data_IF_629622578989
#
_entry.id   IF_629622578989
#
_cell.length_a   1.000
_cell.length_b   1.000
_cell.length_c   1.000
_cell.angle_alpha   90.00
_cell.angle_beta   90.00
_cell.angle_gamma   90.00
#
_symmetry.space_group_name_H-M   'P 1'
#
loop_
_entity.id
_entity.type
_entity.pdbx_description
1 polymer ?
#
# COMPACT_ATOMS: atom_id res chain seq x y z
N UNK A 1 0.66 -10.30 -16.28
CA UNK A 1 0.16 -10.43 -15.27
C UNK A 1 -1.16 -9.60 -15.79
N UNK A 2 -2.42 -9.79 -15.54
CA UNK A 2 -3.56 -9.27 -15.96
C UNK A 2 -3.89 -8.95 -14.45
N UNK A 3 -4.31 -7.61 -14.11
CA UNK A 3 -4.60 -6.63 -13.07
C UNK A 3 -5.62 -6.06 -13.46
N UNK A 4 -6.43 -5.71 -11.70
CA UNK A 4 -7.60 -4.55 -11.96
C UNK A 4 -7.50 -3.88 -10.42
N UNK A 5 -7.37 -2.36 -11.16
CA UNK A 5 -7.81 -1.74 -9.96
C UNK A 5 -9.28 -1.33 -9.41
N UNK A 6 -9.34 -2.16 -8.37
CA UNK A 6 -10.44 -2.47 -7.58
C UNK A 6 -10.52 -1.10 -6.28
N UNK A 7 -11.91 -0.72 -6.21
CA UNK A 7 -12.73 0.19 -4.87
C UNK A 7 -12.61 -0.58 -3.41
N UNK A 8 -12.39 -0.15 -2.59
CA UNK A 8 -12.22 -1.28 -1.53
C UNK A 8 -13.34 0.41 -0.63
N UNK A 9 -14.84 -0.08 -0.84
CA UNK A 9 -15.61 0.44 -0.22
C UNK A 9 -15.61 0.42 1.52
N UNK A 10 -14.84 -0.28 2.03
CA UNK A 10 -15.33 -0.84 3.95
C UNK A 10 -14.01 0.60 4.06
N UNK A 11 -13.03 0.98 3.02
CA UNK A 11 -11.93 2.16 3.50
C UNK A 11 -12.40 3.24 3.12
N UNK A 12 -13.03 3.46 1.68
CA UNK A 12 -13.35 4.45 1.23
C UNK A 12 -14.05 5.71 1.81
N UNK A 13 -14.39 6.58 1.60
CA UNK A 13 -14.94 7.94 2.58
C UNK A 13 -15.09 9.14 1.54
N UNK A 14 -15.77 10.36 1.80
CA UNK A 14 -15.98 11.53 0.70
C UNK A 14 -14.75 11.92 1.10
N UNK A 15 -13.62 11.66 1.60
CA UNK A 15 -12.39 12.74 1.67
C UNK A 15 -11.29 12.50 0.65
N UNK A 16 -11.39 10.97 0.61
CA UNK A 16 -10.04 9.77 -0.05
C UNK A 16 -11.04 8.53 -0.27
N UNK A 17 -10.90 8.02 -1.66
CA UNK A 17 -10.98 6.58 -2.01
C UNK A 17 -10.00 5.73 -1.90
N UNK A 18 -9.90 4.87 -1.42
CA UNK A 18 -9.07 3.59 -1.38
C UNK A 18 -9.53 2.39 -2.24
N UNK A 19 -7.81 1.92 -2.99
CA UNK A 19 -7.79 0.93 -4.26
C UNK A 19 -7.40 0.11 -3.71
N UNK A 20 -7.62 -1.18 -4.48
CA UNK A 20 -6.64 -2.65 -4.05
C UNK A 20 -6.09 -3.00 -5.67
N UNK A 21 -5.49 -3.54 -5.80
CA UNK A 21 -4.92 -4.26 -7.35
C UNK A 21 -5.61 -5.57 -6.94
N UNK A 22 -6.25 -6.29 -8.02
CA UNK A 22 -7.51 -7.43 -8.18
C UNK A 22 -6.62 -7.88 -9.23
N UNK A 23 -5.51 -9.28 -8.68
CA UNK A 23 -5.09 -10.07 -9.62
C UNK A 23 -5.65 -11.38 -9.84
N UNK A 24 -6.34 -11.42 -11.35
CA UNK A 24 -7.04 -12.84 -12.03
C UNK A 24 -6.60 -14.03 -11.36
N UNK A 25 -5.62 -14.43 -11.58
CA UNK A 25 -4.71 -15.81 -11.51
C UNK A 25 -5.01 -15.97 -10.00
N UNK A 26 -4.93 -15.36 -8.79
CA UNK A 26 -4.71 -15.71 -7.85
C UNK A 26 -6.36 -15.07 -7.25
N UNK A 27 -7.18 -14.45 -7.60
CA UNK A 27 -8.30 -14.23 -7.21
C UNK A 27 -9.00 -13.39 -6.33
N UNK A 28 -7.57 -12.68 -5.85
CA UNK A 28 -7.86 -11.75 -4.71
C UNK A 28 -6.92 -10.43 -4.69
N UNK A 29 -7.29 -9.32 -3.85
CA UNK A 29 -6.64 -8.06 -4.51
C UNK A 29 -5.45 -8.58 -3.37
N UNK A 30 -3.89 -7.60 -3.99
CA UNK A 30 -3.01 -7.40 -3.07
C UNK A 30 -2.70 -7.32 -1.85
N UNK A 31 -4.35 -6.31 -1.09
CA UNK A 31 -4.33 -6.20 0.10
C UNK A 31 -5.14 -7.78 0.99
N UNK A 32 -5.45 -8.44 0.38
CA UNK A 32 -6.04 -9.71 0.86
C UNK A 32 -5.27 -10.53 1.06
N UNK A 33 -4.12 -10.63 -0.19
CA UNK A 33 -3.33 -11.36 0.21
C UNK A 33 -2.57 -10.91 1.19
N UNK A 34 -1.84 -9.76 1.74
CA UNK A 34 -1.09 -9.15 2.72
C UNK A 34 -1.73 -9.58 3.96
N UNK A 35 -3.40 -9.36 4.00
CA UNK A 35 -4.05 -9.68 5.35
C UNK A 35 -3.52 -11.36 5.88
N UNK A 36 -3.95 -12.21 4.19
CA UNK A 36 -3.68 -13.24 4.75
C UNK A 36 -2.65 -13.93 5.41
N UNK A 37 -1.23 -13.37 4.98
CA UNK A 37 -0.03 -13.86 5.20
C UNK A 37 0.26 -13.37 6.34
N UNK A 38 -0.56 -12.65 6.87
CA UNK A 38 0.64 -11.59 7.98
C UNK A 38 -0.37 -11.96 8.93
N UNK A 39 -1.79 -11.94 9.09
CA UNK A 39 -2.84 -12.34 10.06
C UNK A 39 -2.45 -12.98 11.14
N UNK A 40 -1.82 -14.20 11.22
CA UNK A 40 -1.76 -15.24 12.54
C UNK A 40 -0.78 -14.40 13.55
N UNK A 41 0.21 -13.73 13.26
CA UNK A 41 1.60 -13.10 13.51
C UNK A 41 1.48 -11.54 13.49
N UNK A 42 0.44 -10.85 13.20
CA UNK A 42 0.39 -9.01 13.21
C UNK A 42 -0.89 -8.89 13.13
N UNK A 43 -1.87 -9.67 13.64
CA UNK A 43 -3.29 -9.54 13.95
C UNK A 43 -3.30 -7.97 14.33
N UNK A 44 -2.70 -7.71 15.34
CA UNK A 44 -2.66 -6.21 16.16
C UNK A 44 -2.42 -5.10 14.89
N UNK A 45 -1.40 -4.80 14.23
CA UNK A 45 -0.57 -4.56 13.31
C UNK A 45 -1.84 -4.37 12.28
N UNK A 46 -2.64 -5.35 11.92
CA UNK A 46 -3.41 -5.13 10.68
C UNK A 46 -4.48 -4.31 10.97
N UNK A 47 -4.83 -4.56 12.34
CA UNK A 47 -6.07 -4.07 13.15
C UNK A 47 -5.86 -2.11 12.75
N UNK A 48 -5.16 -2.07 13.22
CA UNK A 48 -4.21 -0.33 13.68
C UNK A 48 -4.11 0.08 11.65
N UNK A 49 -3.30 -0.84 11.01
CA UNK A 49 -3.59 -0.38 9.32
C UNK A 49 -5.28 0.07 8.88
N UNK A 50 -6.11 -1.00 9.46
CA UNK A 50 -7.52 -0.47 9.32
C UNK A 50 -8.31 0.56 9.50
N UNK A 51 -7.57 0.63 11.08
CA UNK A 51 -8.47 1.99 11.54
C UNK A 51 -7.70 3.18 10.71
N UNK A 52 -6.38 2.85 10.16
CA UNK A 52 -5.99 4.08 9.95
C UNK A 52 -6.30 4.42 8.20
N UNK A 53 -6.34 3.33 7.22
CA UNK A 53 -7.21 3.11 6.43
C UNK A 53 -8.56 4.20 6.31
N UNK A 54 -9.37 3.82 7.25
CA UNK A 54 -10.56 3.90 7.43
C UNK A 54 -10.56 5.56 7.66
N UNK A 55 -9.71 5.66 8.63
CA UNK A 55 -9.41 7.60 8.89
C UNK A 55 -9.03 8.15 7.65
N UNK A 56 -8.10 7.48 6.75
CA UNK A 56 -7.55 8.16 5.67
C UNK A 56 -9.23 8.17 4.86
N UNK A 57 -10.27 7.27 4.50
CA UNK A 57 -11.20 7.69 3.84
C UNK A 57 -12.20 8.92 4.05
N UNK A 58 -11.62 8.75 6.06
CA UNK A 58 -12.90 10.33 5.94
C UNK A 58 -12.25 11.30 6.53
N UNK A 59 -11.05 11.80 6.21
CA UNK A 59 -10.40 12.98 6.78
C UNK A 59 -8.77 13.17 5.40
N UNK A 60 -9.09 12.17 4.54
CA UNK A 60 -8.21 12.26 3.36
C UNK A 60 -6.97 12.01 3.94
N UNK A 61 -6.00 11.28 2.55
CA UNK A 61 -5.01 10.88 2.52
C UNK A 61 -3.54 12.12 2.84
N UNK A 62 -3.55 12.33 3.99
CA UNK A 62 -2.49 13.23 4.29
C UNK A 62 -1.07 12.58 5.10
N UNK A 63 -0.50 13.57 4.43
CA UNK A 63 1.45 12.86 4.80
C UNK A 63 2.00 12.22 6.42
N UNK A 64 0.61 12.96 7.10
CA UNK A 64 1.04 12.10 8.95
C UNK A 64 1.03 10.47 8.88
N UNK A 65 0.12 9.58 7.39
CA UNK A 65 -0.25 8.96 7.98
C UNK A 65 0.63 8.23 7.38
N UNK A 66 1.65 8.69 6.04
CA UNK A 66 2.62 7.44 5.95
C UNK A 66 3.76 7.68 5.81
N UNK A 67 4.67 6.62 5.78
CA UNK A 67 6.01 7.03 5.28
C UNK A 67 6.28 7.09 4.18
N UNK A 68 6.99 8.53 3.66
CA UNK A 68 7.02 9.24 2.68
C UNK A 68 8.67 8.49 1.85
N UNK A 69 8.39 8.56 0.86
CA UNK A 69 9.91 8.37 -0.20
C UNK A 69 10.20 6.79 0.00
N UNK A 70 9.64 6.00 0.06
CA UNK A 70 9.63 4.29 -0.13
C UNK A 70 10.37 3.98 -1.08
N UNK A 71 9.81 4.70 -2.62
CA UNK A 71 10.24 4.24 -3.84
C UNK A 71 11.24 5.88 -4.28
N UNK A 72 11.76 5.63 -5.34
CA UNK A 72 11.87 6.33 -6.30
C UNK A 72 11.04 8.00 -5.91
N UNK A 73 11.93 9.19 -6.53
CA UNK A 73 11.71 10.12 -6.46
C UNK A 73 10.42 10.19 -7.58
N UNK A 74 9.76 11.09 -6.91
CA UNK A 74 8.16 11.09 -7.99
C UNK A 74 7.20 9.95 -8.11
N UNK A 75 7.65 8.94 -7.97
CA UNK A 75 6.63 7.62 -7.94
C UNK A 75 5.39 7.59 -7.12
N UNK A 76 5.51 8.92 -5.95
CA UNK A 76 4.29 8.40 -5.11
C UNK A 76 4.01 7.37 -4.11
N UNK A 77 4.81 6.00 -4.69
CA UNK A 77 5.24 5.08 -3.82
C UNK A 77 5.47 5.34 -1.39
N UNK A 78 4.53 4.94 -0.95
CA UNK A 78 4.67 5.16 0.54
C UNK A 78 4.57 4.24 1.28
N UNK A 79 4.53 3.77 2.43
CA UNK A 79 3.88 2.92 3.47
C UNK A 79 3.15 3.21 4.18
N UNK A 80 2.11 2.50 4.39
CA UNK A 80 1.55 2.40 6.00
C UNK A 80 2.39 1.65 6.66
N UNK A 81 2.19 2.23 8.27
CA UNK A 81 3.27 1.71 9.28
C UNK A 81 2.18 2.23 10.59
N UNK A 82 2.26 1.23 11.37
CA UNK A 82 1.28 1.18 12.01
C UNK A 82 1.66 2.16 13.28
N UNK A 83 2.40 1.62 14.45
CA UNK A 83 3.41 2.59 15.67
C UNK A 83 4.71 2.74 15.16
N UNK A 84 5.60 3.42 15.79
CA UNK A 84 7.25 3.30 15.36
C UNK A 84 7.56 2.31 15.48
N UNK A 85 7.07 0.96 16.35
CA UNK A 85 8.21 0.18 17.10
C UNK A 85 7.68 -1.23 16.45
N UNK A 86 6.43 -1.06 15.35
CA UNK A 86 6.22 -2.22 14.39
C UNK A 86 7.07 -2.12 13.12
N UNK A 87 6.97 -3.43 12.52
CA UNK A 87 7.91 -3.78 11.25
C UNK A 87 6.71 -4.29 10.27
N UNK A 88 5.29 -4.03 10.44
CA UNK A 88 4.81 -4.37 9.34
C UNK A 88 4.49 -3.24 8.43
N UNK A 89 4.06 -3.30 6.99
CA UNK A 89 4.18 -2.13 6.00
C UNK A 89 3.65 -2.75 5.05
N UNK A 90 2.49 -2.02 4.61
CA UNK A 90 1.18 -2.19 3.58
C UNK A 90 2.12 -0.94 2.89
N UNK A 91 2.94 -1.18 1.48
CA UNK A 91 3.20 -0.06 0.56
C UNK A 91 1.77 0.13 -0.36
N UNK A 92 1.93 1.85 -0.44
CA UNK A 92 0.63 1.73 -1.16
C UNK A 92 1.52 3.00 -2.70
N UNK A 93 0.71 3.87 -3.33
CA UNK A 93 0.67 4.89 -4.25
C UNK A 93 -0.26 5.83 -3.74
N UNK A 94 0.45 6.82 -3.30
CA UNK A 94 -1.07 8.36 -2.75
C UNK A 94 -0.98 8.99 -4.13
N UNK A 95 -1.84 9.66 -4.54
CA UNK A 95 -2.51 10.58 -5.30
C UNK A 95 -2.89 11.93 -4.62
N UNK A 96 -2.02 12.70 -4.12
CA UNK A 96 -2.48 13.91 -3.19
C UNK A 96 -3.22 13.03 -2.28
N UNK A 97 -4.18 14.10 -1.72
CA UNK A 97 -4.96 13.79 -0.09
C UNK A 97 -6.33 12.77 -0.52
N UNK A 98 -6.84 12.58 -2.31
CA UNK A 98 -8.19 11.90 -2.49
C UNK A 98 -7.77 10.49 -2.49
N UNK A 99 -6.65 10.02 -3.28
CA UNK A 99 -6.37 8.93 -3.66
C UNK A 99 -5.45 8.17 -3.02
N UNK A 100 -5.53 7.07 -2.59
CA UNK A 100 -4.90 5.98 -2.22
C UNK A 100 -5.03 4.33 -3.06
N UNK A 101 -3.68 3.81 -3.11
CA UNK A 101 -3.88 2.83 -3.88
C UNK A 101 -2.89 1.78 -3.30
N UNK A 102 -3.21 0.73 -2.49
CA UNK A 102 -2.53 -0.20 -1.55
C UNK A 102 -2.33 -1.10 -2.01
N UNK A 103 -1.18 -1.75 -2.10
CA UNK A 103 -0.50 -2.67 -2.54
C UNK A 103 -0.17 -3.91 -1.72
N UNK A 104 0.55 -5.03 -1.75
CA UNK A 104 1.37 -5.72 -0.09
C UNK A 104 2.20 -5.26 0.48
N UNK A 105 2.44 -6.35 1.03
CA UNK A 105 4.13 -6.06 1.81
C UNK A 105 4.14 -7.05 2.52
N UNK A 106 4.60 -6.77 4.34
CA UNK A 106 4.94 -7.65 4.98
C UNK A 106 5.79 -7.02 6.08
N UNK A 107 6.36 -8.31 6.76
CA UNK A 107 7.17 -8.21 7.51
C UNK A 107 8.46 -7.25 7.87
N UNK A 108 8.91 -6.42 8.37
CA UNK A 108 10.14 -5.93 8.26
C UNK A 108 11.30 -5.29 8.96
N UNK A 109 11.61 -6.84 9.44
CA UNK A 109 12.55 -6.62 10.51
C UNK A 109 13.21 -5.35 10.94
N UNK A 110 13.80 -5.06 12.34
CA UNK A 110 14.24 -4.04 13.14
C UNK A 110 15.80 -3.64 12.50
N UNK A 111 16.34 -5.67 11.97
CA UNK A 111 17.79 -5.62 11.50
C UNK A 111 18.13 -5.64 10.48
N UNK A 112 17.12 -4.83 9.51
CA UNK A 112 17.32 -4.47 8.08
C UNK A 112 17.30 -2.82 7.93
N UNK A 113 17.99 -2.48 7.38
CA UNK A 113 18.13 -1.29 6.93
C UNK A 113 17.28 -0.98 5.70
N UNK A 114 18.12 -1.46 4.94
CA UNK A 114 17.70 -1.74 3.35
C UNK A 114 16.26 -2.55 2.92
N UNK A 115 16.13 -1.86 2.10
CA UNK A 115 14.82 -2.75 1.12
C UNK A 115 15.16 -4.00 0.79
N UNK A 116 16.28 -3.90 0.29
CA UNK A 116 17.09 -4.87 -0.44
C UNK A 116 17.60 -6.22 0.15
N UNK A 117 17.46 -5.75 1.51
CA UNK A 117 18.07 -6.69 1.89
C UNK A 117 16.62 -7.97 2.61
N UNK A 118 15.50 -7.78 2.52
CA UNK A 118 14.41 -8.45 2.08
C UNK A 118 13.59 -8.82 1.04
N UNK A 119 13.70 -9.93 0.16
CA UNK A 119 13.16 -10.21 -1.10
C UNK A 119 11.86 -9.65 -1.81
N UNK A 120 10.93 -10.31 -0.26
CA UNK A 120 9.67 -9.78 -0.92
C UNK A 120 8.92 -8.18 -0.70
N UNK A 121 9.70 -7.57 0.51
CA UNK A 121 9.27 -6.21 0.74
C UNK A 121 10.00 -5.73 -0.47
N UNK A 122 11.60 -5.96 -1.36
CA UNK A 122 11.69 -5.39 -2.36
C UNK A 122 10.99 -5.52 -3.67
N UNK A 123 10.09 -7.15 -3.96
CA UNK A 123 9.13 -7.70 -4.86
C UNK A 123 8.12 -6.45 -4.99
N UNK A 124 7.09 -6.41 -4.06
CA UNK A 124 6.40 -5.78 -3.35
C UNK A 124 6.13 -4.08 -3.95
N UNK A 125 7.54 -3.94 -3.39
CA UNK A 125 8.12 -1.95 -3.02
C UNK A 125 7.96 -2.29 -5.24
N UNK A 126 8.83 -2.76 -5.34
CA UNK A 126 9.18 -2.74 -7.10
C UNK A 126 8.02 -2.99 -8.04
N UNK A 127 7.13 -4.00 -7.69
CA UNK A 127 5.75 -3.57 -8.38
C UNK A 127 4.98 -2.52 -8.54
N UNK A 128 4.66 -2.16 -7.21
CA UNK A 128 4.11 -0.61 -7.36
C UNK A 128 5.16 0.62 -7.97
N UNK A 129 6.47 0.53 -7.81
CA UNK A 129 7.12 1.37 -9.04
C UNK A 129 7.03 1.40 -10.05
N UNK A 130 6.92 0.13 -10.63
CA UNK A 130 6.81 -0.40 -11.83
C UNK A 130 4.98 -0.17 -12.40
N UNK A 131 4.19 -0.43 -11.73
CA UNK A 131 2.97 0.42 -11.73
C UNK A 131 2.32 1.61 -11.63
N UNK A 132 2.80 2.75 -10.93
CA UNK A 132 2.91 4.08 -10.65
C UNK A 132 3.37 4.45 -12.17
N UNK A 133 4.51 3.78 -13.04
CA UNK A 133 5.01 4.23 -13.56
C UNK A 133 3.81 4.02 -15.42
N UNK A 134 3.46 2.67 -15.08
CA UNK A 134 2.59 2.72 -16.41
C UNK A 134 1.20 3.81 -16.32
N UNK A 135 0.98 3.73 -15.11
CA UNK A 135 -0.47 4.88 -14.62
C UNK A 135 -0.39 6.52 -14.76
N UNK A 136 1.36 6.63 -14.74
CA UNK A 136 1.55 7.94 -15.39
C UNK A 136 1.18 8.35 -16.74
N UNK A 137 2.10 7.12 -17.32
CA UNK A 137 2.36 7.33 -18.65
C UNK A 137 0.70 7.16 -19.50
N UNK A 138 -0.26 6.04 -19.05
CA UNK A 138 -1.40 6.43 -19.58
C UNK A 138 -2.29 7.81 -18.93
N UNK A 139 -2.02 7.97 -18.72
CA UNK A 139 -2.63 9.69 -17.36
C UNK A 139 -1.81 10.61 -18.35
N UNK A 140 -0.50 10.49 -18.98
CA UNK A 140 -0.24 11.51 -19.34
C UNK A 140 -0.44 11.24 -21.65
N UNK A 141 -0.55 10.31 -21.49
CA UNK A 141 -1.13 9.85 -23.22
C UNK A 141 -2.63 10.58 -23.44
N UNK A 142 -3.25 11.28 -22.53
CA UNK A 142 -4.42 11.97 -22.87
C UNK A 142 -4.19 13.63 -22.82
#
# INVERSE_FOLDING_TARGET
>A
MNCEIVKLEEFSGNEASVYSIYIEEEKMTLYDRFVIENKERFLPEIIDINKRLINIGKIGAREIFFKLNEGNPSDGVCALYDNPNSNLRLYCIRYGTSIVLIGGGGHKPKSISALQEDKKLTDENYFLRELSKEIKQRMSDK
#
